data_IF_536627248486
#
_entry.id   IF_536627248486
#
_cell.length_a   1.000
_cell.length_b   1.000
_cell.length_c   1.000
_cell.angle_alpha   90.00
_cell.angle_beta   90.00
_cell.angle_gamma   90.00
#
_symmetry.space_group_name_H-M   'P 1'
#
loop_
_entity.id
_entity.type
_entity.pdbx_description
1 polymer ?
#
# COMPACT_ATOMS: atom_id res chain seq x y z
N UNK A 1 13.11 -35.33 6.79
CA UNK A 1 11.69 -35.78 6.11
C UNK A 1 12.32 -37.19 5.56
N UNK A 2 11.71 -37.99 5.64
CA UNK A 2 12.04 -39.78 5.35
C UNK A 2 10.95 -39.87 4.19
N UNK A 3 11.47 -40.21 2.90
CA UNK A 3 10.54 -40.49 1.99
C UNK A 3 9.86 -42.07 2.50
N UNK A 4 8.65 -42.55 2.37
CA UNK A 4 8.44 -43.99 2.05
C UNK A 4 7.84 -43.94 0.64
N UNK A 5 7.70 -45.09 0.12
CA UNK A 5 7.07 -45.49 -1.16
C UNK A 5 5.63 -46.68 -0.89
N UNK A 6 4.61 -46.18 -1.25
CA UNK A 6 3.23 -46.52 -1.29
C UNK A 6 2.35 -46.63 -2.51
N UNK A 7 1.59 -47.27 -2.59
CA UNK A 7 0.30 -47.61 -3.31
C UNK A 7 -0.24 -46.31 -4.15
N UNK A 8 -0.31 -45.51 -3.59
CA UNK A 8 -0.94 -44.21 -4.11
C UNK A 8 -0.27 -42.84 -3.05
N UNK A 9 0.33 -41.89 -3.71
CA UNK A 9 1.10 -40.93 -3.04
C UNK A 9 -0.36 -39.87 -2.10
N UNK A 10 0.22 -39.53 -1.10
CA UNK A 10 0.22 -39.22 0.19
C UNK A 10 0.31 -38.48 1.09
N UNK A 11 0.10 -37.51 1.74
CA UNK A 11 1.11 -36.36 2.63
C UNK A 11 0.38 -36.38 4.07
N UNK A 12 1.16 -36.84 5.05
CA UNK A 12 0.27 -37.22 6.25
C UNK A 12 1.40 -37.21 7.27
N UNK A 13 1.11 -36.40 8.51
CA UNK A 13 1.85 -36.43 9.28
C UNK A 13 3.79 -36.43 9.02
N UNK A 14 3.85 -34.72 8.40
CA UNK A 14 5.44 -34.29 7.97
C UNK A 14 5.53 -35.83 6.74
N UNK A 15 5.13 -36.68 6.48
CA UNK A 15 5.70 -37.46 5.86
C UNK A 15 4.75 -37.74 4.57
N UNK A 16 6.08 -37.46 3.57
CA UNK A 16 5.58 -37.78 1.55
C UNK A 16 5.79 -39.06 1.39
N UNK A 17 4.60 -39.59 1.46
CA UNK A 17 4.68 -40.73 0.47
C UNK A 17 4.02 -40.91 -1.06
N UNK A 18 5.09 -41.02 -1.52
CA UNK A 18 5.13 -41.17 -3.51
C UNK A 18 4.82 -42.52 -3.99
N UNK A 19 4.21 -43.06 -4.51
CA UNK A 19 3.49 -43.74 -5.05
C UNK A 19 5.08 -44.57 -6.38
N UNK A 20 5.69 -43.69 -6.98
CA UNK A 20 6.82 -44.02 -7.98
C UNK A 20 8.10 -43.22 -7.56
N UNK A 21 9.10 -43.84 -8.20
CA UNK A 21 10.14 -43.12 -7.84
C UNK A 21 10.94 -42.57 -9.48
N UNK A 22 9.28 -41.55 -9.74
CA UNK A 22 9.60 -40.78 -11.07
C UNK A 22 10.82 -39.22 -10.59
N UNK A 23 11.14 -38.89 -11.31
CA UNK A 23 11.64 -37.32 -11.22
C UNK A 23 10.66 -36.52 -11.05
N UNK A 24 9.42 -36.56 -12.36
CA UNK A 24 8.62 -35.60 -12.12
C UNK A 24 7.35 -35.77 -10.85
N UNK A 25 7.52 -36.67 -10.26
CA UNK A 25 6.68 -36.69 -9.06
C UNK A 25 7.51 -35.94 -7.71
N UNK A 26 8.76 -36.08 -7.79
CA UNK A 26 9.42 -35.43 -6.56
C UNK A 26 9.40 -33.93 -6.88
N UNK A 27 9.82 -33.50 -8.30
CA UNK A 27 9.81 -32.35 -8.50
C UNK A 27 8.77 -31.50 -8.21
N UNK A 28 7.43 -32.39 -8.53
CA UNK A 28 5.96 -31.56 -8.28
C UNK A 28 5.89 -30.97 -6.69
N UNK A 29 6.67 -32.12 -6.07
CA UNK A 29 6.42 -31.91 -4.69
C UNK A 29 7.35 -30.74 -3.96
N UNK A 30 8.50 -30.70 -4.71
CA UNK A 30 9.87 -29.69 -4.85
C UNK A 30 9.35 -28.70 -4.72
N UNK A 31 8.30 -28.50 -6.37
CA UNK A 31 8.12 -26.92 -6.70
C UNK A 31 7.17 -26.43 -5.82
N UNK A 32 6.29 -26.66 -5.26
CA UNK A 32 5.67 -26.58 -3.86
C UNK A 32 5.82 -26.27 -2.66
N UNK A 33 7.04 -26.94 -2.30
CA UNK A 33 7.88 -26.30 -1.23
C UNK A 33 8.90 -25.24 -1.64
N UNK A 34 9.29 -25.26 -2.56
CA UNK A 34 10.09 -23.79 -3.06
C UNK A 34 8.95 -23.22 -3.16
N UNK A 35 7.91 -23.05 -3.47
CA UNK A 35 6.95 -22.19 -3.63
C UNK A 35 6.12 -21.38 -2.51
N UNK A 36 6.25 -22.40 -1.24
CA UNK A 36 6.02 -22.22 0.08
C UNK A 36 7.35 -21.28 0.99
N UNK A 37 8.70 -21.91 0.27
CA UNK A 37 9.53 -21.03 1.48
C UNK A 37 9.56 -19.59 0.68
N UNK A 38 9.59 -19.29 -0.98
CA UNK A 38 9.41 -18.00 -1.34
C UNK A 38 7.62 -17.07 -0.70
N UNK A 39 6.85 -17.64 -0.59
CA UNK A 39 5.89 -16.71 0.32
C UNK A 39 6.32 -16.41 1.74
N UNK A 40 7.42 -17.60 2.02
CA UNK A 40 7.78 -17.19 3.67
C UNK A 40 8.76 -15.70 3.95
N UNK A 41 9.58 -15.76 2.65
CA UNK A 41 10.52 -14.76 2.27
C UNK A 41 9.60 -13.41 2.19
N UNK A 42 8.34 -13.53 2.04
CA UNK A 42 7.73 -12.55 1.29
C UNK A 42 6.81 -11.79 2.51
N UNK A 43 6.06 -12.98 3.49
CA UNK A 43 5.24 -12.71 4.65
C UNK A 43 6.01 -11.87 5.58
N UNK A 44 7.74 -12.50 6.00
CA UNK A 44 8.73 -11.48 6.57
C UNK A 44 8.53 -10.29 6.07
N UNK A 45 9.00 -9.87 4.88
CA UNK A 45 9.35 -8.58 4.50
C UNK A 45 7.87 -7.46 5.23
N UNK A 46 6.25 -8.07 4.50
CA UNK A 46 5.31 -7.56 4.81
C UNK A 46 5.27 -7.18 6.26
N UNK A 47 5.21 -8.07 7.11
CA UNK A 47 5.42 -8.29 8.21
C UNK A 47 6.42 -7.20 9.03
N UNK A 48 7.65 -6.94 8.60
CA UNK A 48 8.40 -6.12 9.16
C UNK A 48 8.34 -4.06 8.63
N UNK A 49 7.40 -4.32 7.82
CA UNK A 49 7.18 -3.20 7.00
C UNK A 49 5.56 -2.49 7.84
N UNK A 50 4.81 -3.66 8.08
CA UNK A 50 3.73 -3.45 8.86
C UNK A 50 4.38 -2.89 10.58
N UNK A 51 5.38 -3.57 11.13
CA UNK A 51 5.78 -3.67 12.56
C UNK A 51 6.63 -2.05 12.48
N UNK A 52 7.21 -1.84 11.40
CA UNK A 52 7.87 -0.51 11.19
C UNK A 52 6.53 0.51 11.17
N UNK A 53 5.74 0.12 10.54
CA UNK A 53 4.63 1.84 10.26
C UNK A 53 3.61 1.41 11.56
N UNK A 54 3.52 0.41 12.69
CA UNK A 54 2.57 0.42 13.24
C UNK A 54 1.71 1.65 13.93
N UNK A 55 2.77 2.42 14.62
CA UNK A 55 2.64 3.80 15.21
C UNK A 55 2.10 4.66 14.43
N UNK A 56 1.73 4.61 12.64
CA UNK A 56 1.14 5.65 11.87
C UNK A 56 -0.26 5.68 12.41
N UNK A 57 -1.30 4.20 12.08
CA UNK A 57 -2.43 4.48 12.53
C UNK A 57 -2.84 5.24 13.73
N UNK A 58 -1.57 4.73 14.58
CA UNK A 58 -1.65 5.36 16.28
C UNK A 58 -1.88 6.78 15.95
N UNK A 59 -0.81 7.21 15.37
CA UNK A 59 -0.42 8.95 15.36
C UNK A 59 -1.77 9.39 14.80
N UNK A 60 -2.10 8.61 13.36
CA UNK A 60 -3.00 9.21 12.83
C UNK A 60 -4.36 9.49 13.70
N UNK A 61 -4.95 8.51 14.11
CA UNK A 61 -6.14 8.30 15.17
C UNK A 61 -5.56 10.24 16.36
N UNK A 62 -4.61 10.49 17.08
CA UNK A 62 -4.19 11.30 17.81
C UNK A 62 -3.78 12.39 17.41
N UNK A 63 -3.11 12.87 16.15
CA UNK A 63 -2.87 14.28 15.81
C UNK A 63 -3.54 14.39 14.38
N UNK A 64 -3.97 13.23 13.46
CA UNK A 64 -4.55 13.43 12.10
C UNK A 64 -3.70 14.40 10.96
N UNK A 65 -2.48 14.58 11.58
CA UNK A 65 -1.08 14.53 10.38
C UNK A 65 0.17 13.75 10.75
N UNK A 66 0.58 13.04 9.75
CA UNK A 66 1.93 12.49 9.63
C UNK A 66 2.72 13.16 8.54
N UNK A 67 4.32 13.17 8.90
CA UNK A 67 4.96 13.43 7.85
C UNK A 67 5.63 12.13 7.25
N UNK A 68 5.92 10.96 7.68
CA UNK A 68 7.03 10.30 7.26
C UNK A 68 5.96 8.66 7.69
N UNK A 69 5.85 8.06 6.32
CA UNK A 69 5.18 7.22 6.43
C UNK A 69 4.99 5.73 4.80
N UNK A 70 4.30 7.25 4.03
CA UNK A 70 4.00 6.87 3.16
C UNK A 70 4.48 6.12 1.73
N UNK A 71 6.17 6.64 1.51
CA UNK A 71 7.32 6.17 0.94
C UNK A 71 7.38 4.16 0.91
N UNK A 72 7.59 3.64 2.15
CA UNK A 72 7.78 2.85 2.46
C UNK A 72 6.45 1.67 1.96
N UNK A 73 5.34 1.78 2.80
CA UNK A 73 4.20 1.40 2.40
C UNK A 73 3.59 1.25 0.67
N UNK A 74 4.16 2.65 0.14
CA UNK A 74 3.62 2.65 -1.64
C UNK A 74 5.05 1.87 -1.87
N UNK A 75 6.15 1.75 -1.38
CA UNK A 75 7.36 0.81 -2.06
C UNK A 75 6.55 -0.62 -2.19
N UNK A 76 6.23 -1.01 -1.18
CA UNK A 76 6.24 -2.42 -0.34
C UNK A 76 4.68 -3.03 -1.60
N UNK A 77 3.73 -1.80 -1.53
CA UNK A 77 2.51 -2.31 -2.28
C UNK A 77 3.20 -1.96 -3.74
N UNK A 78 3.70 -1.48 -4.12
CA UNK A 78 3.88 -0.99 -5.64
C UNK A 78 4.81 -1.89 -6.04
N UNK A 79 5.89 -2.78 -5.27
CA UNK A 79 6.52 -3.91 -5.72
C UNK A 79 5.74 -5.41 -5.45
N UNK A 80 5.19 -5.57 -4.66
CA UNK A 80 4.00 -6.65 -4.68
C UNK A 80 2.98 -6.68 -5.44
N UNK A 81 2.18 -5.75 -5.94
CA UNK A 81 1.32 -6.10 -7.81
C UNK A 81 2.15 -6.40 -8.77
N UNK A 82 3.83 -6.11 -8.92
CA UNK A 82 4.65 -7.38 -9.97
C UNK A 82 5.01 -8.05 -9.86
N UNK A 83 4.91 -8.68 -8.07
CA UNK A 83 5.03 -10.48 -7.59
C UNK A 83 4.05 -11.17 -7.69
N UNK A 84 2.82 -10.68 -6.99
CA UNK A 84 1.64 -10.94 -6.94
C UNK A 84 1.09 -11.87 -8.38
N UNK A 85 1.10 -11.63 -9.47
CA UNK A 85 0.71 -12.06 -10.97
C UNK A 85 2.10 -13.30 -11.59
N UNK A 86 3.29 -13.33 -10.64
CA UNK A 86 3.92 -13.84 -11.10
C UNK A 86 3.90 -15.29 -10.02
N UNK A 87 3.30 -15.37 -9.02
CA UNK A 87 3.59 -16.14 -7.90
C UNK A 87 2.43 -17.38 -7.67
N UNK A 88 1.11 -16.87 -8.55
CA UNK A 88 -0.14 -17.45 -8.44
C UNK A 88 -0.29 -18.68 -9.65
N UNK A 89 0.78 -18.22 -11.12
CA UNK A 89 0.85 -18.76 -12.02
C UNK A 89 1.14 -20.14 -11.83
N UNK A 90 0.57 -21.53 -12.48
CA UNK A 90 0.81 -22.30 -12.27
C UNK A 90 2.13 -22.84 -12.86
N UNK A 91 3.09 -23.66 -12.30
CA UNK A 91 4.59 -23.18 -13.11
C UNK A 91 4.35 -24.46 -14.48
N UNK A 92 5.13 -23.37 -15.13
CA UNK A 92 5.49 -23.92 -16.56
C UNK A 92 6.07 -25.64 -16.73
N UNK A 93 6.05 -26.06 -16.05
CA UNK A 93 6.46 -27.67 -16.19
C UNK A 93 5.15 -28.45 -16.35
N UNK A 94 4.03 -28.21 -15.44
CA UNK A 94 2.83 -29.20 -15.74
C UNK A 94 1.87 -28.87 -16.90
N UNK A 95 2.29 -28.08 -17.89
CA UNK A 95 2.36 -27.37 -19.02
C UNK A 95 2.41 -28.94 -19.97
N UNK A 96 3.57 -29.46 -19.29
CA UNK A 96 4.36 -31.02 -20.73
C UNK A 96 3.99 -32.19 -20.06
N UNK A 97 3.39 -32.11 -18.77
CA UNK A 97 3.52 -33.06 -17.55
C UNK A 97 2.10 -33.10 -16.77
N UNK A 98 0.60 -33.36 -17.12
CA UNK A 98 -0.19 -33.13 -16.19
C UNK A 98 -0.50 -33.92 -14.87
N UNK A 99 -0.04 -35.34 -15.53
CA UNK A 99 0.16 -36.49 -14.35
C UNK A 99 0.07 -36.08 -12.85
N UNK A 100 0.93 -35.34 -12.60
CA UNK A 100 1.34 -34.49 -11.35
C UNK A 100 0.62 -33.24 -10.77
N UNK A 101 0.00 -33.11 -11.45
CA UNK A 101 -0.80 -31.45 -11.15
C UNK A 101 -1.69 -31.78 -9.63
N UNK A 102 -2.66 -32.88 -10.02
CA UNK A 102 -2.96 -32.91 -8.99
C UNK A 102 -2.44 -33.60 -7.59
N UNK A 103 -1.20 -34.33 -7.31
CA UNK A 103 -0.08 -34.08 -6.43
C UNK A 103 0.38 -32.60 -5.64
N UNK A 104 0.94 -32.21 -6.71
CA UNK A 104 1.02 -30.76 -6.46
C UNK A 104 -0.09 -30.02 -6.01
N UNK A 105 -0.81 -29.89 -6.26
CA UNK A 105 -1.93 -29.56 -5.76
C UNK A 105 -2.74 -29.82 -4.02
N UNK A 106 -2.46 -31.06 -4.36
CA UNK A 106 -2.51 -31.59 -2.49
C UNK A 106 -1.38 -31.00 -1.78
N UNK A 107 0.07 -30.82 -2.23
CA UNK A 107 0.86 -30.62 -1.34
C UNK A 107 0.66 -29.07 -0.99
N UNK A 108 0.35 -27.95 -2.14
CA UNK A 108 0.18 -26.74 -1.56
C UNK A 108 -1.16 -26.81 -0.71
N UNK A 109 -2.07 -27.20 -0.64
CA UNK A 109 -3.33 -27.02 -0.06
C UNK A 109 -2.78 -27.93 1.65
N UNK A 110 -2.16 -28.75 1.81
CA UNK A 110 -1.41 -29.00 3.08
C UNK A 110 -0.13 -27.89 3.53
N UNK A 111 0.10 -27.34 2.75
CA UNK A 111 1.35 -26.45 3.06
C UNK A 111 0.67 -24.99 3.29
N UNK A 112 -1.21 -25.56 2.84
CA UNK A 112 -1.87 -24.14 3.20
C UNK A 112 -1.25 -22.66 2.33
N UNK A 113 -0.79 -22.54 1.32
CA UNK A 113 -0.27 -22.09 0.30
C UNK A 113 -1.44 -20.52 -0.24
N UNK A 114 -2.36 -21.02 -0.46
CA UNK A 114 -3.80 -20.21 -0.81
C UNK A 114 -3.95 -20.15 0.18
N UNK A 115 -4.26 -20.16 1.46
CA UNK A 115 -5.00 -19.58 2.30
C UNK A 115 -4.01 -18.32 3.08
N UNK A 116 -2.52 -18.34 3.00
CA UNK A 116 -1.56 -17.77 3.35
C UNK A 116 -1.21 -16.98 2.23
N UNK A 117 -1.51 -16.63 1.36
CA UNK A 117 -1.79 -15.48 -0.13
C UNK A 117 -2.83 -14.87 0.27
N UNK A 118 -4.37 -15.29 0.90
CA UNK A 118 -5.29 -14.50 0.77
C UNK A 118 -5.19 -13.44 2.08
N UNK A 119 -4.54 -14.05 3.11
CA UNK A 119 -4.31 -13.90 4.78
C UNK A 119 -3.19 -12.03 4.11
N UNK A 120 -2.50 -12.56 3.47
CA UNK A 120 -1.37 -11.60 3.07
C UNK A 120 -2.06 -10.50 2.13
N UNK A 121 -2.33 -10.90 1.33
CA UNK A 121 -3.30 -9.67 -0.09
C UNK A 121 -4.14 -8.91 1.11
N UNK A 122 -4.94 -9.24 2.12
CA UNK A 122 -5.44 -8.94 3.21
C UNK A 122 -5.11 -7.70 3.66
N UNK A 123 -3.58 -8.30 4.45
CA UNK A 123 -2.90 -7.23 5.56
C UNK A 123 -2.49 -6.27 3.99
N UNK A 124 -2.12 -6.43 3.05
CA UNK A 124 -1.81 -5.30 2.02
C UNK A 124 -3.04 -4.60 1.71
N UNK A 125 -4.18 -4.73 1.26
CA UNK A 125 -5.31 -4.42 1.33
C UNK A 125 -5.54 -3.23 2.63
N UNK A 126 -5.50 -3.69 3.65
CA UNK A 126 -5.51 -2.80 4.84
C UNK A 126 -4.49 -1.49 4.52
N UNK A 127 -3.16 -1.45 4.13
CA UNK A 127 -1.61 -1.05 3.88
C UNK A 127 -2.27 0.34 3.03
N UNK A 128 -3.09 -0.65 2.02
CA UNK A 128 -3.34 0.26 0.75
C UNK A 128 -4.56 1.42 1.22
N UNK A 129 -5.14 0.72 1.87
CA UNK A 129 -6.38 1.61 2.50
C UNK A 129 -6.05 2.55 3.11
N UNK A 130 -4.90 2.07 4.31
CA UNK A 130 -4.23 3.32 5.04
C UNK A 130 -3.29 4.55 3.94
N UNK A 131 -3.12 3.69 3.20
CA UNK A 131 -2.16 4.98 2.22
C UNK A 131 -3.33 5.98 1.27
N UNK A 132 -3.81 5.36 1.15
CA UNK A 132 -5.11 6.16 0.36
C UNK A 132 -5.77 7.42 1.32
N UNK A 133 -5.96 7.08 2.60
CA UNK A 133 -6.42 8.33 3.77
C UNK A 133 -5.83 9.09 4.28
N UNK A 134 -4.07 8.65 4.39
CA UNK A 134 -3.03 9.89 3.86
C UNK A 134 -2.74 10.55 3.42
N UNK A 135 -3.21 10.10 1.87
CA UNK A 135 -2.95 10.87 0.43
C UNK A 135 -4.16 11.74 0.79
N UNK A 136 -5.54 11.39 0.56
CA UNK A 136 -6.18 12.48 1.39
C UNK A 136 -6.51 13.19 1.83
N UNK A 137 -5.71 13.11 2.71
CA UNK A 137 -5.03 14.33 3.84
C UNK A 137 -4.36 15.05 3.73
N UNK A 138 -3.38 14.75 2.77
CA UNK A 138 -2.16 15.76 1.99
C UNK A 138 -2.87 16.53 0.79
N UNK A 139 -3.71 16.10 0.15
CA UNK A 139 -4.31 16.39 -0.74
C UNK A 139 -5.43 17.63 -0.31
N UNK A 140 -5.91 17.67 0.69
CA UNK A 140 -7.11 18.55 2.01
C UNK A 140 -6.19 19.51 1.90
N UNK A 141 -5.23 19.50 2.35
CA UNK A 141 -4.35 20.40 3.23
C UNK A 141 -3.73 21.37 2.13
N UNK A 142 -3.50 20.84 0.73
CA UNK A 142 -3.16 21.61 -0.44
C UNK A 142 -4.37 22.64 -0.80
N UNK A 143 -5.24 22.48 -0.64
CA UNK A 143 -7.00 22.97 -1.05
C UNK A 143 -6.78 23.71 -0.23
N UNK A 144 -6.62 23.66 0.90
CA UNK A 144 -6.80 24.69 2.07
C UNK A 144 -6.36 25.74 1.81
N UNK A 145 -4.94 25.66 1.65
CA UNK A 145 -4.06 26.22 1.59
C UNK A 145 -4.41 27.12 0.63
N UNK A 146 -4.77 26.83 -1.14
CA UNK A 146 -5.27 27.63 -1.91
C UNK A 146 -6.11 28.37 -1.55
N UNK A 147 -7.03 28.18 -0.92
CA UNK A 147 -7.93 29.12 -0.46
C UNK A 147 -7.94 29.70 0.73
N UNK A 148 -7.13 29.94 1.63
CA UNK A 148 -6.36 30.81 2.61
C UNK A 148 -5.61 32.38 1.51
N UNK A 149 -4.88 31.76 0.57
CA UNK A 149 -3.91 32.24 -0.17
C UNK A 149 -5.40 33.57 -0.90
N UNK A 150 -6.18 33.15 -2.00
CA UNK A 150 -7.34 33.41 -2.56
C UNK A 150 -7.76 34.84 -1.44
N UNK A 151 -8.49 34.52 -0.27
CA UNK A 151 -9.01 35.26 1.26
C UNK A 151 -8.54 36.35 1.37
N UNK A 152 -6.72 35.84 1.58
CA UNK A 152 -5.75 37.10 1.91
C UNK A 152 -5.66 37.85 0.69
N UNK A 153 -5.92 37.44 -1.01
CA UNK A 153 -5.64 38.25 -1.80
C UNK A 153 -6.54 39.43 -1.80
N UNK A 154 -8.05 38.85 -1.43
CA UNK A 154 -9.37 39.47 -1.77
C UNK A 154 -9.24 40.56 -0.25
N UNK A 155 -8.56 40.33 0.86
CA UNK A 155 -8.52 41.29 2.11
C UNK A 155 -7.37 42.53 1.71
N UNK A 156 -6.39 41.96 0.91
CA UNK A 156 -5.06 43.11 0.78
C UNK A 156 -5.70 43.76 -0.30
N UNK A 157 -6.38 43.47 -1.50
CA UNK A 157 -6.98 44.23 -2.60
C UNK A 157 -8.31 45.28 -2.01
N UNK A 158 -8.68 44.76 -0.76
CA UNK A 158 -9.90 45.82 -0.41
C UNK A 158 -9.23 46.65 0.78
N UNK A 159 -8.52 45.85 1.50
CA UNK A 159 -7.29 46.95 2.26
C UNK A 159 -6.54 48.60 1.76
N UNK A 160 -6.35 47.74 0.26
CA UNK A 160 -5.26 48.95 -0.10
C UNK A 160 -6.43 50.07 -0.99
N UNK A 161 -7.18 49.46 -0.98
CA UNK A 161 -8.81 50.35 -1.89
C UNK A 161 -9.23 51.05 -0.53
N UNK A 162 -9.32 50.50 0.91
CA UNK A 162 -9.25 51.85 1.97
C UNK A 162 -8.62 52.49 2.29
N UNK A 163 -7.67 52.06 2.76
CA UNK A 163 -6.31 52.78 2.78
C UNK A 163 -5.91 54.05 1.46
N UNK A 164 -6.12 53.69 0.45
CA UNK A 164 -6.24 55.03 -0.34
C UNK A 164 -7.24 55.49 -0.60
N UNK A 165 -8.12 55.14 -0.05
CA UNK A 165 -9.69 56.36 0.06
C UNK A 165 -9.78 57.12 1.24
N UNK A 166 -8.70 56.82 1.83
CA UNK A 166 -8.91 57.46 3.06
C UNK A 166 -7.77 58.86 3.44
N UNK A 167 -6.26 57.51 2.67
CA UNK A 167 -5.54 58.66 2.43
C UNK A 167 -5.28 59.46 1.88
N UNK A 168 -6.40 59.47 0.38
CA UNK A 168 -6.52 60.74 -0.74
C UNK A 168 -7.99 61.53 0.48
N UNK A 169 -8.52 61.03 0.82
CA UNK A 169 -9.93 61.78 1.78
C UNK A 169 -9.08 62.67 2.85
N UNK A 170 -8.14 62.34 3.20
CA UNK A 170 -7.78 62.74 4.27
C UNK A 170 -6.51 64.29 4.03
N UNK A 171 -5.90 63.87 3.09
CA UNK A 171 -5.07 64.40 2.33
C UNK A 171 -5.75 65.84 1.47
N UNK A 172 -6.38 65.80 0.84
CA UNK A 172 -7.41 66.54 -0.40
C UNK A 172 -8.39 67.17 0.63
N UNK A 173 -8.67 66.73 1.89
CA UNK A 173 -9.78 67.16 2.57
C UNK A 173 -9.64 68.27 3.15
N UNK A 174 -7.82 68.47 3.50
CA UNK A 174 -6.99 69.61 4.58
C UNK A 174 -6.62 70.85 3.25
N UNK A 175 -7.07 71.03 2.33
CA UNK A 175 -7.41 71.86 1.40
C UNK A 175 -8.52 72.58 1.79
N UNK A 176 -8.57 73.37 2.90
CA UNK A 176 -9.99 74.19 2.35
C UNK A 176 -9.28 75.39 1.64
N UNK A 177 -9.88 75.65 0.36
CA UNK A 177 -10.39 76.88 -0.21
C UNK A 177 -10.93 78.16 0.62
N UNK A 178 -10.26 78.45 1.35
CA UNK A 178 -10.36 79.93 1.90
C UNK A 178 -11.53 80.68 0.68
N UNK A 179 -12.37 80.55 1.07
CA UNK A 179 -14.04 81.24 0.05
C UNK A 179 -13.76 82.80 1.05
N UNK A 180 -12.93 83.95 0.48
CA UNK A 180 -14.04 85.48 1.06
C UNK A 180 -13.96 86.58 -0.12
N UNK A 181 -15.20 86.70 -0.40
CA UNK A 181 -15.54 87.73 -1.40
C UNK A 181 -14.48 89.24 -0.95
N UNK A 182 -13.93 89.69 -2.35
CA UNK A 182 -14.96 90.87 -3.16
C UNK A 182 -13.77 90.97 -4.16
#
# INVERSE_FOLDING_TARGET
MDYTYGDASLICNDAITLSSNRASEKLAVSFAMAQSSKLDVFEERVEETIRETKHVPQNLAATGSIQYSQSDISKLIGRDVNLNSDMLDEPDFFWEDDEYEPLYKKVMKYLSVDNRVQILNTRLDILRELLDVLSQQLAHQHDTKLEMIVIWLIVAEVAVQVVWNILIKDILGFFPHSDTSD
#
